data_IF_604154465732
#
_entry.id   IF_604154465732
#
_cell.length_a   1.000
_cell.length_b   1.000
_cell.length_c   1.000
_cell.angle_alpha   90.00
_cell.angle_beta   90.00
_cell.angle_gamma   90.00
#
_symmetry.space_group_name_H-M   'P 1'
#
loop_
_entity.id
_entity.type
_entity.pdbx_description
1 polymer ?
#
# COMPACT_ATOMS: atom_id res chain seq x y z
N UNK A 1 8.48 16.52 19.89
CA UNK A 1 9.51 15.19 19.76
C UNK A 1 8.95 13.96 20.73
N UNK A 2 9.28 12.55 19.78
CA UNK A 2 8.88 11.88 20.69
C UNK A 2 9.84 11.28 21.60
N UNK A 3 9.78 10.82 22.88
CA UNK A 3 10.70 10.43 23.70
C UNK A 3 11.08 8.99 23.95
N UNK A 4 12.13 8.40 24.82
CA UNK A 4 12.99 7.06 25.04
C UNK A 4 11.64 6.31 25.62
N UNK A 5 11.48 6.92 26.17
CA UNK A 5 10.04 6.73 26.96
C UNK A 5 8.87 5.83 26.53
N UNK A 6 8.18 7.04 25.16
CA UNK A 6 7.62 6.24 24.45
C UNK A 6 7.61 5.11 23.66
N UNK A 7 9.07 5.31 23.28
CA UNK A 7 9.57 4.04 21.81
C UNK A 7 9.81 2.81 23.06
N UNK A 8 9.63 2.43 24.50
CA UNK A 8 9.32 1.24 25.00
C UNK A 8 8.56 0.99 24.41
N UNK A 9 7.56 1.16 24.52
CA UNK A 9 5.59 1.19 24.21
C UNK A 9 5.14 1.11 22.76
N UNK A 10 6.12 1.62 22.23
CA UNK A 10 5.98 0.87 20.84
C UNK A 10 6.05 -0.07 20.06
N UNK A 11 4.84 -0.22 19.53
CA UNK A 11 4.97 -1.58 18.21
C UNK A 11 3.75 -2.55 19.01
N UNK A 12 3.65 -3.86 18.37
CA UNK A 12 2.83 -4.66 18.66
C UNK A 12 3.35 -5.60 19.75
N UNK A 13 4.33 -5.26 20.30
CA UNK A 13 5.18 -6.22 21.21
C UNK A 13 4.80 -8.08 20.02
N UNK A 14 5.06 -9.34 21.17
CA UNK A 14 5.10 -10.31 20.20
C UNK A 14 3.94 -10.59 19.39
N UNK A 15 4.51 -11.21 18.32
CA UNK A 15 3.30 -11.79 17.28
C UNK A 15 3.06 -12.94 17.72
N UNK A 16 1.69 -13.14 17.26
CA UNK A 16 0.87 -14.44 18.13
C UNK A 16 1.04 -15.55 16.55
N UNK A 17 0.11 -16.61 16.60
CA UNK A 17 0.10 -17.65 16.33
C UNK A 17 -0.84 -17.31 14.53
N UNK A 18 -1.71 -16.40 14.99
CA UNK A 18 -2.51 -15.45 13.70
C UNK A 18 -1.77 -14.77 12.65
N UNK A 19 -0.27 -14.04 13.30
CA UNK A 19 0.75 -13.69 12.30
C UNK A 19 1.11 -14.76 11.27
N UNK A 20 1.62 -15.81 12.08
CA UNK A 20 1.63 -17.05 11.23
C UNK A 20 0.96 -17.63 10.40
N UNK A 21 -0.23 -18.04 10.84
CA UNK A 21 -1.37 -18.63 9.77
C UNK A 21 -1.50 -17.47 8.99
N UNK A 22 -1.55 -16.18 9.03
CA UNK A 22 -1.98 -14.99 8.07
C UNK A 22 -0.77 -14.92 6.60
N UNK A 23 0.30 -15.12 7.51
CA UNK A 23 2.09 -15.33 6.29
C UNK A 23 1.75 -16.42 5.46
N UNK A 24 1.31 -17.31 5.89
CA UNK A 24 1.22 -18.92 5.48
C UNK A 24 -0.11 -18.86 4.51
N UNK A 25 -0.77 -18.42 4.74
CA UNK A 25 -2.28 -17.68 3.67
C UNK A 25 -1.78 -16.50 2.50
N UNK A 26 -1.52 -15.81 2.92
CA UNK A 26 -0.56 -14.75 1.64
C UNK A 26 0.02 -15.28 0.93
N UNK A 27 1.03 -16.32 1.58
CA UNK A 27 1.98 -17.16 0.63
C UNK A 27 1.47 -17.95 0.05
N UNK A 28 0.61 -18.57 0.11
CA UNK A 28 -0.66 -19.70 -0.55
C UNK A 28 -1.56 -18.81 -1.87
N UNK A 29 -2.24 -17.91 -1.27
CA UNK A 29 -2.89 -16.88 -2.13
C UNK A 29 -1.79 -16.74 -3.31
N UNK A 30 -0.69 -15.67 -2.93
CA UNK A 30 0.18 -15.29 -4.11
C UNK A 30 1.10 -16.18 -4.38
N UNK A 31 1.24 -17.17 -4.64
CA UNK A 31 2.58 -18.22 -4.54
C UNK A 31 2.50 -18.12 -5.91
N UNK A 32 1.86 -18.02 -6.86
CA UNK A 32 2.67 -18.53 -8.31
C UNK A 32 2.59 -16.69 -8.99
N UNK A 33 1.82 -15.66 -8.02
CA UNK A 33 2.09 -14.30 -8.59
C UNK A 33 3.69 -14.13 -7.88
N UNK A 34 4.20 -13.15 -9.51
CA UNK A 34 5.55 -12.23 -9.93
C UNK A 34 5.16 -11.10 -9.72
N UNK A 35 6.09 -10.23 -9.27
CA UNK A 35 6.43 -8.64 -8.97
C UNK A 35 6.58 -8.41 -10.88
N UNK A 36 5.79 -7.33 -11.19
CA UNK A 36 5.63 -7.19 -12.53
C UNK A 36 6.93 -6.62 -13.17
N UNK A 37 6.64 -7.27 -14.28
CA UNK A 37 8.43 -7.38 -15.26
C UNK A 37 9.65 -7.69 -14.62
N UNK A 38 8.92 -9.10 -13.57
CA UNK A 38 10.44 -9.20 -13.39
C UNK A 38 9.80 -10.90 -12.88
N UNK A 39 11.03 -11.92 -12.23
CA UNK A 39 10.57 -13.39 -11.45
C UNK A 39 10.87 -12.92 -10.21
N UNK A 40 10.86 -11.80 -9.33
CA UNK A 40 10.92 -11.37 -8.07
C UNK A 40 9.67 -11.94 -7.89
N UNK A 41 9.30 -13.30 -6.29
CA UNK A 41 8.43 -13.39 -5.98
C UNK A 41 7.45 -12.52 -5.39
N UNK A 42 6.03 -12.27 -5.68
CA UNK A 42 4.92 -11.19 -4.87
C UNK A 42 5.27 -11.17 -3.63
N UNK A 43 5.32 -11.99 -2.77
CA UNK A 43 5.42 -12.17 -1.52
C UNK A 43 6.52 -11.38 -0.81
N UNK A 44 8.00 -11.16 -1.50
CA UNK A 44 8.53 -9.99 -1.24
C UNK A 44 8.03 -8.75 -0.65
N UNK A 45 7.30 -8.03 -1.61
CA UNK A 45 6.12 -7.05 -1.16
C UNK A 45 5.24 -7.01 0.17
N UNK A 46 4.76 -8.16 0.12
CA UNK A 46 3.79 -8.36 1.53
C UNK A 46 4.40 -8.16 2.87
N UNK A 47 5.35 -9.26 2.35
CA UNK A 47 6.52 -9.19 4.16
C UNK A 47 7.21 -8.26 4.04
N UNK A 48 7.51 -7.38 2.93
CA UNK A 48 7.98 -5.68 3.44
C UNK A 48 7.15 -4.55 4.19
N UNK A 49 5.72 -4.38 3.55
CA UNK A 49 4.98 -3.99 3.71
C UNK A 49 4.67 -4.51 5.32
N UNK A 50 4.58 -5.52 5.79
CA UNK A 50 4.15 -6.26 6.88
C UNK A 50 5.18 -5.39 7.35
N UNK A 51 6.20 -5.56 7.61
CA UNK A 51 7.65 -5.50 8.41
C UNK A 51 7.51 -3.50 8.10
N UNK A 52 7.25 -2.80 7.64
CA UNK A 52 7.30 -1.30 7.94
C UNK A 52 6.24 -1.63 8.74
N UNK A 53 5.27 -1.47 8.36
CA UNK A 53 4.27 -1.22 9.86
C UNK A 53 4.08 -1.45 11.13
N UNK A 54 4.87 -2.64 11.56
CA UNK A 54 5.58 -3.33 12.33
C UNK A 54 6.92 -2.78 13.57
N UNK A 55 8.15 -2.13 12.27
CA UNK A 55 8.61 -1.12 12.31
C UNK A 55 8.05 0.24 12.83
N UNK A 56 6.85 0.78 12.16
CA UNK A 56 6.29 2.14 12.28
C UNK A 56 5.68 2.06 13.50
N UNK A 57 5.39 1.11 14.39
CA UNK A 57 4.34 1.03 16.02
C UNK A 57 3.09 0.53 15.47
N UNK A 58 2.79 0.03 14.21
CA UNK A 58 1.58 -0.58 14.01
C UNK A 58 1.51 -2.00 14.44
N UNK A 59 0.15 -1.87 14.89
CA UNK A 59 -0.53 -3.48 15.82
C UNK A 59 -0.53 -4.30 14.54
N UNK A 60 -0.21 -5.71 15.75
CA UNK A 60 -0.57 -7.01 14.94
C UNK A 60 -1.70 -7.15 13.79
N UNK A 61 -2.86 -6.47 14.02
CA UNK A 61 -4.34 -6.67 12.86
C UNK A 61 -3.40 -5.78 12.03
N UNK A 62 -2.67 -4.66 12.00
CA UNK A 62 -2.47 -4.01 11.18
C UNK A 62 -1.07 -4.55 10.15
N UNK A 63 -0.30 -5.37 10.40
CA UNK A 63 1.00 -6.26 10.45
C UNK A 63 0.25 -7.53 9.47
N UNK A 64 -0.91 -8.02 9.98
CA UNK A 64 -1.51 -8.59 9.55
C UNK A 64 -2.51 -8.61 7.96
N UNK A 65 -3.14 -7.19 8.05
CA UNK A 65 -3.86 -6.34 6.88
C UNK A 65 -2.75 -6.27 6.06
N UNK A 66 -1.48 -5.67 6.11
CA UNK A 66 -0.11 -5.53 5.31
C UNK A 66 0.20 -6.69 4.98
N UNK A 67 0.03 -7.71 4.81
CA UNK A 67 0.54 -9.09 4.68
C UNK A 67 -0.71 -9.72 3.01
N UNK A 68 -2.22 -9.14 3.83
CA UNK A 68 -3.45 -9.23 2.75
C UNK A 68 -3.61 -7.95 2.40
N UNK A 69 -3.34 -7.32 2.17
CA UNK A 69 -3.51 -5.96 1.74
C UNK A 69 -3.81 -6.01 -0.11
N UNK A 70 -3.68 -6.43 -0.63
CA UNK A 70 -4.09 -6.69 -2.10
C UNK A 70 -4.75 -8.07 -2.18
N UNK A 71 -4.50 -9.18 -1.49
CA UNK A 71 -5.14 -10.55 -1.41
C UNK A 71 -6.94 -10.11 -2.29
N UNK A 72 -7.37 -9.14 -1.76
CA UNK A 72 -9.00 -9.12 -2.58
C UNK A 72 -8.69 -8.52 -3.82
N UNK A 73 -8.01 -7.27 -4.16
CA UNK A 73 -7.55 -6.96 -5.63
C UNK A 73 -7.23 -7.57 -6.26
N UNK A 74 -6.16 -8.88 -6.44
CA UNK A 74 -5.34 -10.46 -7.06
C UNK A 74 -6.15 -11.26 -6.72
N UNK A 75 -7.25 -10.87 -6.35
CA UNK A 75 -8.38 -12.66 -6.19
C UNK A 75 -8.56 -12.73 -7.97
N UNK A 76 -9.06 -14.29 -8.31
CA UNK A 76 -9.77 -14.50 -9.29
C UNK A 76 -10.81 -13.48 -9.74
N UNK A 77 -11.45 -12.68 -10.85
CA UNK A 77 -12.29 -12.11 -11.04
C UNK A 77 -13.90 -12.74 -10.34
N UNK A 78 -14.04 -11.75 -9.60
CA UNK A 78 -15.84 -12.46 -8.98
C UNK A 78 -15.44 -13.07 -7.39
N UNK A 79 -14.33 -13.07 -7.01
CA UNK A 79 -14.33 -13.91 -6.16
C UNK A 79 -13.48 -13.35 -4.63
N UNK A 80 -13.34 -11.50 -5.02
CA UNK A 80 -13.12 -10.82 -4.07
C UNK A 80 -13.70 -10.94 -2.39
N UNK A 81 -14.99 -10.93 -2.81
CA UNK A 81 -16.17 -11.00 -1.74
C UNK A 81 -15.29 -12.13 -0.90
N UNK A 82 -15.10 -13.19 -1.28
CA UNK A 82 -15.22 -14.67 -0.74
C UNK A 82 -13.97 -14.62 -0.08
N UNK A 83 -12.74 -13.82 -0.84
CA UNK A 83 -11.75 -13.67 -0.24
C UNK A 83 -11.60 -12.72 1.27
N UNK A 84 -12.00 -11.98 0.81
CA UNK A 84 -12.79 -10.51 2.32
C UNK A 84 -13.16 -11.18 3.51
N UNK A 85 -14.20 -12.34 2.86
CA UNK A 85 -15.27 -13.14 3.77
C UNK A 85 -14.56 -14.04 4.73
N UNK A 86 -13.52 -14.47 3.98
CA UNK A 86 -11.99 -15.52 4.66
C UNK A 86 -11.34 -14.89 5.74
N UNK A 87 -10.76 -13.93 5.06
CA UNK A 87 -10.10 -13.11 5.85
C UNK A 87 -10.75 -12.43 7.41
N UNK A 88 -12.02 -12.04 7.35
CA UNK A 88 -12.59 -11.84 8.23
C UNK A 88 -13.03 -13.30 9.37
N UNK A 89 -13.24 -13.94 9.07
CA UNK A 89 -13.33 -15.56 9.41
C UNK A 89 -12.22 -15.80 10.37
N UNK A 90 -11.18 -15.62 9.75
CA UNK A 90 -9.70 -16.29 10.20
C UNK A 90 -9.11 -15.84 11.16
N UNK A 91 -8.68 -14.23 10.48
CA UNK A 91 -8.03 -13.06 11.18
C UNK A 91 -8.83 -11.88 11.70
N UNK A 92 -10.43 -12.03 11.78
CA UNK A 92 -10.95 -11.33 12.35
C UNK A 92 -11.77 -10.09 11.38
N UNK A 93 -12.64 -9.21 12.31
CA UNK A 93 -13.21 -8.17 11.80
C UNK A 93 -12.24 -6.69 11.12
N UNK A 94 -11.33 -6.32 12.27
CA UNK A 94 -10.54 -5.30 12.34
C UNK A 94 -9.75 -5.67 11.18
N UNK A 95 -8.89 -6.72 10.73
CA UNK A 95 -8.25 -7.25 9.57
C UNK A 95 -8.94 -6.95 8.26
N UNK A 96 -9.74 -7.51 7.58
CA UNK A 96 -10.72 -7.75 6.85
C UNK A 96 -11.11 -6.44 7.00
N UNK A 97 -11.48 -5.14 7.71
CA UNK A 97 -11.85 -3.92 7.87
C UNK A 97 -10.79 -3.19 6.91
N UNK A 98 -9.29 -3.08 7.61
CA UNK A 98 -8.48 -2.51 6.98
C UNK A 98 -7.77 -2.77 5.73
N UNK A 99 -8.51 -4.45 5.58
CA UNK A 99 -7.61 -4.78 3.91
C UNK A 99 -8.75 -4.03 2.70
N UNK A 100 -10.02 -4.13 3.08
CA UNK A 100 -11.03 -3.43 2.41
C UNK A 100 -10.86 -1.58 2.60
N UNK A 101 -10.10 -1.68 3.50
CA UNK A 101 -10.05 -0.06 3.13
C UNK A 101 -8.50 0.15 2.39
N UNK A 102 -7.84 -0.69 1.92
CA UNK A 102 -6.54 -0.47 1.23
C UNK A 102 -7.21 -0.85 0.16
N UNK A 103 -8.10 -1.73 -0.79
CA UNK A 103 -8.27 -1.67 -1.59
C UNK A 103 -8.86 -0.55 -2.24
N UNK A 104 -9.35 -0.46 -3.48
CA UNK A 104 -9.42 0.55 -4.79
C UNK A 104 -10.27 -0.49 -5.59
N UNK A 105 -11.44 0.34 -6.06
CA UNK A 105 -12.72 0.00 -6.51
C UNK A 105 -14.12 -1.12 -6.68
N UNK A 106 -13.81 -1.56 -5.50
CA UNK A 106 -14.64 -2.82 -4.97
C UNK A 106 -16.35 -2.05 -4.48
N UNK A 107 -17.08 -2.80 -5.24
CA UNK A 107 -18.07 -2.83 -4.96
C UNK A 107 -18.74 -2.98 -3.69
N UNK A 108 -19.96 -3.19 -3.25
CA UNK A 108 -20.70 -4.08 -1.61
C UNK A 108 -19.95 -5.30 -1.31
N UNK A 109 -19.98 -6.24 -2.77
CA UNK A 109 -19.58 -7.55 -3.05
C UNK A 109 -18.27 -7.97 -2.70
N UNK A 110 -17.61 -6.54 -2.63
CA UNK A 110 -15.97 -7.07 -2.73
C UNK A 110 -15.16 -7.28 -4.00
N UNK A 111 -15.98 -7.25 -5.11
CA UNK A 111 -15.56 -7.50 -6.41
C UNK A 111 -15.17 -5.86 -7.62
N UNK A 112 -13.96 -5.97 -7.92
CA UNK A 112 -13.19 -4.99 -8.79
C UNK A 112 -14.10 -4.51 -9.70
N UNK A 113 -13.75 -3.01 -10.05
CA UNK A 113 -14.31 -2.68 -11.09
C UNK A 113 -13.85 -1.47 -11.34
N UNK A 114 -13.75 -1.22 -13.04
CA UNK A 114 -13.52 0.36 -13.50
C UNK A 114 -11.98 0.30 -14.08
N UNK A 115 -11.57 1.60 -14.20
CA UNK A 115 -10.27 1.71 -14.99
C UNK A 115 -9.16 2.20 -14.23
N UNK A 116 -8.11 2.19 -14.55
CA UNK A 116 -7.11 2.23 -12.91
C UNK A 116 -7.24 4.07 -12.78
N UNK A 117 -7.58 4.71 -13.58
CA UNK A 117 -8.14 6.39 -13.28
C UNK A 117 -9.53 6.63 -12.75
N UNK A 118 -10.02 5.57 -12.93
CA UNK A 118 -11.47 5.96 -12.04
C UNK A 118 -11.58 5.36 -10.39
N UNK A 119 -10.95 4.34 -10.51
CA UNK A 119 -10.33 3.95 -9.21
C UNK A 119 -9.33 4.29 -8.17
N UNK A 120 -8.44 5.34 -8.85
CA UNK A 120 -7.68 6.01 -7.91
C UNK A 120 -8.17 7.35 -7.97
N UNK A 121 -8.88 8.04 -8.46
CA UNK A 121 -9.42 9.38 -8.00
C UNK A 121 -10.64 8.69 -7.09
N UNK A 122 -11.37 8.08 -7.18
CA UNK A 122 -12.05 7.88 -6.27
C UNK A 122 -11.46 7.30 -4.91
N UNK A 123 -10.32 6.55 -4.76
CA UNK A 123 -9.30 6.16 -3.77
C UNK A 123 -8.65 7.77 -3.00
N UNK A 124 -8.12 8.26 -3.95
CA UNK A 124 -7.73 9.52 -2.91
C UNK A 124 -8.35 10.46 -3.31
N UNK A 125 -10.09 10.76 -3.17
CA UNK A 125 -10.66 11.38 -2.87
C UNK A 125 -11.15 10.63 -1.42
N UNK A 126 -11.10 9.60 -1.05
CA UNK A 126 -11.35 8.87 -0.02
C UNK A 126 -10.58 9.20 1.23
N UNK A 127 -9.36 9.22 0.82
CA UNK A 127 -7.74 9.16 1.94
C UNK A 127 -7.99 10.59 2.76
N UNK A 128 -9.21 11.22 2.91
CA UNK A 128 -8.98 12.33 4.37
C UNK A 128 -10.41 11.51 5.49
N UNK A 129 -10.82 10.62 4.93
CA UNK A 129 -11.58 9.19 5.54
C UNK A 129 -11.13 8.31 5.81
N UNK A 130 -10.19 8.14 5.28
CA UNK A 130 -9.94 6.24 5.56
C UNK A 130 -9.34 6.42 6.80
N UNK A 131 -10.06 5.06 7.57
CA UNK A 131 -9.28 4.65 9.00
C UNK A 131 -8.05 5.27 9.24
N UNK A 132 -7.67 5.40 10.66
CA UNK A 132 -6.09 5.64 10.57
C UNK A 132 -5.28 4.77 10.73
N UNK A 133 -5.94 3.29 11.07
CA UNK A 133 -5.23 1.75 10.98
C UNK A 133 -4.82 1.28 9.75
N UNK A 134 -5.86 1.98 8.33
CA UNK A 134 -5.87 1.78 7.09
C UNK A 134 -4.64 2.44 6.63
N UNK A 135 -4.91 3.73 6.78
CA UNK A 135 -3.42 4.76 6.55
C UNK A 135 -2.09 4.84 6.56
N UNK A 136 -1.93 3.81 7.60
CA UNK A 136 -0.55 3.00 8.32
C UNK A 136 -0.28 2.44 7.03
N UNK A 137 -0.83 1.36 7.01
CA UNK A 137 -0.65 0.45 6.12
C UNK A 137 -1.04 0.67 4.77
N UNK A 138 -1.61 1.64 4.28
CA UNK A 138 -1.57 2.51 2.75
C UNK A 138 0.14 3.42 2.51
N UNK A 139 0.28 3.62 3.38
CA UNK A 139 1.89 4.47 4.03
C UNK A 139 2.56 3.06 3.64
N UNK A 140 2.72 2.32 4.36
CA UNK A 140 3.94 1.33 4.28
C UNK A 140 3.72 0.67 2.86
N UNK A 141 2.88 0.41 1.90
CA UNK A 141 2.89 -0.28 1.02
C UNK A 141 3.58 0.59 0.13
N UNK A 142 3.17 2.18 -0.02
CA UNK A 142 3.37 3.43 -0.59
C UNK A 142 5.22 3.45 -0.84
N UNK A 143 5.50 3.32 0.85
CA UNK A 143 6.40 3.66 0.59
C UNK A 143 7.59 2.27 -0.01
N UNK A 144 7.41 1.16 0.60
CA UNK A 144 8.10 0.30 -0.10
C UNK A 144 7.95 0.16 -1.52
N UNK A 145 6.69 0.06 -2.47
CA UNK A 145 6.66 0.51 -3.78
C UNK A 145 7.25 1.65 -4.74
N UNK A 146 7.27 2.78 -3.85
CA UNK A 146 7.39 3.89 -4.63
C UNK A 146 9.25 3.31 -4.65
N UNK A 147 10.05 2.94 -3.66
CA UNK A 147 11.07 3.01 -3.45
C UNK A 147 11.55 1.69 -4.80
N UNK A 148 10.69 0.51 -4.47
CA UNK A 148 11.31 -0.12 -6.10
C UNK A 148 11.06 0.10 -7.36
N UNK A 149 10.03 1.40 -7.20
CA UNK A 149 9.69 1.69 -9.25
C UNK A 149 10.62 3.05 -8.94
N UNK A 150 11.29 3.95 -7.99
CA UNK A 150 12.29 4.49 -8.59
C UNK A 150 13.96 3.63 -8.40
N UNK A 151 14.01 2.86 -7.92
CA UNK A 151 15.03 1.78 -8.19
C UNK A 151 15.18 1.33 -9.09
N UNK A 152 13.87 0.72 -9.75
CA UNK A 152 13.61 0.08 -11.28
C UNK A 152 13.72 0.75 -12.42
N UNK A 153 13.06 2.41 -12.32
CA UNK A 153 13.38 3.59 -13.18
C UNK A 153 14.73 4.07 -13.34
N UNK A 154 15.81 3.91 -12.75
CA UNK A 154 17.37 4.40 -12.48
C UNK A 154 18.12 3.28 -13.07
N UNK A 155 17.78 2.05 -13.05
CA UNK A 155 18.52 0.36 -13.38
C UNK A 155 18.07 0.47 -14.63
N UNK A 156 16.56 0.59 -15.49
CA UNK A 156 16.25 0.35 -16.47
C UNK A 156 15.76 1.28 -17.76
N UNK A 157 16.19 3.11 -17.02
CA UNK A 157 15.95 4.05 -17.57
C UNK A 157 14.30 4.35 -18.08
N UNK A 158 13.95 5.48 -18.87
CA UNK A 158 12.20 6.05 -18.69
C UNK A 158 11.49 4.86 -19.18
N UNK A 159 12.08 3.77 -20.15
CA UNK A 159 10.89 2.91 -20.95
C UNK A 159 10.34 2.29 -19.71
N UNK A 160 11.07 2.24 -18.55
CA UNK A 160 10.01 1.48 -17.42
C UNK A 160 8.63 1.43 -17.32
N UNK A 161 8.68 2.95 -17.43
CA UNK A 161 7.09 3.28 -17.23
C UNK A 161 5.67 2.72 -17.57
N UNK A 162 6.60 2.09 -19.27
CA UNK A 162 5.41 1.19 -20.08
C UNK A 162 4.87 -0.26 -19.30
N UNK A 163 5.69 -0.24 -18.56
CA UNK A 163 5.23 -1.13 -18.06
C UNK A 163 3.81 -0.95 -16.97
N UNK A 164 3.74 -0.12 -16.65
CA UNK A 164 2.64 0.49 -15.99
C UNK A 164 1.06 0.43 -16.94
N UNK A 165 -0.48 0.16 -16.02
CA UNK A 165 -1.22 0.95 -16.98
C UNK A 165 -2.11 1.94 -16.84
N UNK A 166 -1.02 2.87 -16.08
CA UNK A 166 -1.13 4.70 -15.57
C UNK A 166 0.13 5.02 -16.60
N UNK A 167 0.16 6.27 -16.68
CA UNK A 167 1.07 7.20 -16.99
C UNK A 167 1.86 7.43 -16.09
N UNK A 168 3.37 8.03 -16.24
CA UNK A 168 4.35 8.14 -15.49
C UNK A 168 3.67 9.53 -14.73
N UNK A 169 2.93 10.68 -15.20
CA UNK A 169 2.82 11.72 -14.27
C UNK A 169 1.27 11.43 -13.43
N UNK A 170 0.56 10.20 -13.99
CA UNK A 170 -0.87 9.41 -13.35
C UNK A 170 -0.14 9.03 -11.75
N UNK A 171 1.00 8.41 -11.93
CA UNK A 171 1.63 7.40 -11.17
C UNK A 171 2.26 8.76 -9.59
N UNK A 172 2.46 9.50 -10.13
CA UNK A 172 3.55 10.88 -9.37
C UNK A 172 2.27 11.33 -8.89
N UNK A 173 1.26 12.09 -9.89
CA UNK A 173 0.09 12.28 -8.85
C UNK A 173 -0.50 11.32 -7.83
N UNK A 174 -0.80 10.51 -7.87
CA UNK A 174 -1.32 8.83 -7.25
C UNK A 174 -0.20 9.25 -5.91
N UNK A 175 1.24 8.87 -5.99
CA UNK A 175 2.06 8.52 -5.09
C UNK A 175 1.93 10.19 -4.11
N UNK A 176 1.95 11.56 -4.94
CA UNK A 176 2.15 12.92 -4.15
C UNK A 176 0.87 13.01 -3.38
N UNK A 177 -0.26 12.23 -3.88
CA UNK A 177 -1.72 12.39 -3.10
C UNK A 177 -1.76 11.72 -2.03
N UNK A 178 -1.09 10.64 -1.85
CA UNK A 178 -0.78 9.57 -0.72
C UNK A 178 -0.57 10.22 -0.11
N UNK A 179 0.84 11.04 0.05
CA UNK A 179 1.96 11.38 1.08
C UNK A 179 1.26 12.78 1.76
N UNK A 180 0.19 13.29 0.86
CA UNK A 180 -0.37 14.83 1.21
C UNK A 180 -1.12 14.43 2.26
N UNK A 181 -1.48 13.16 1.96
CA UNK A 181 -3.42 12.75 3.23
C UNK A 181 -2.44 12.51 4.11
N UNK A 182 -1.52 11.59 4.21
CA UNK A 182 -0.85 11.06 4.86
C UNK A 182 -0.06 11.79 5.94
N UNK A 183 0.77 12.81 5.39
CA UNK A 183 0.89 13.93 5.93
C UNK A 183 0.72 15.03 6.98
N UNK A 184 -0.95 15.17 6.69
CA UNK A 184 -1.73 16.00 7.15
C UNK A 184 -2.12 14.80 7.82
N UNK A 185 -2.81 14.00 7.82
CA UNK A 185 -3.27 12.88 9.20
C UNK A 185 -1.98 11.98 9.94
N UNK A 186 -1.56 11.70 10.13
CA UNK A 186 -0.38 11.35 11.09
C UNK A 186 0.90 12.13 10.84
N UNK A 187 0.81 13.16 11.72
CA UNK A 187 1.56 14.05 11.28
C UNK A 187 2.89 14.27 12.89
N UNK A 188 3.96 13.91 12.09
CA UNK A 188 5.21 13.30 13.19
C UNK A 188 5.42 12.44 13.03
N UNK A 189 4.16 11.15 12.45
CA UNK A 189 4.21 9.81 12.79
C UNK A 189 5.98 9.18 11.60
N UNK A 190 6.24 8.52 12.14
CA UNK A 190 7.57 7.93 11.72
C UNK A 190 7.36 7.54 10.17
N UNK A 191 6.33 6.92 9.66
CA UNK A 191 6.09 6.59 8.39
C UNK A 191 5.61 7.40 7.58
N UNK A 192 5.53 8.50 7.80
CA UNK A 192 4.90 10.12 7.32
C UNK A 192 6.59 10.59 6.43
N UNK A 193 7.52 10.33 7.28
CA UNK A 193 9.03 10.53 6.96
C UNK A 193 9.74 9.75 6.10
N UNK A 194 9.26 8.23 6.15
CA UNK A 194 9.57 7.13 5.30
C UNK A 194 8.72 7.30 4.02
N UNK A 195 7.69 7.52 4.32
CA UNK A 195 6.53 7.78 2.79
C UNK A 195 7.77 9.12 1.67
N UNK A 196 7.77 10.08 2.80
CA UNK A 196 8.19 11.42 2.11
C UNK A 196 9.50 11.52 1.50
N UNK A 197 10.65 10.37 2.05
CA UNK A 197 11.75 9.94 1.66
C UNK A 197 11.25 8.96 0.08
N UNK A 198 10.27 7.99 0.24
CA UNK A 198 10.17 6.94 -1.16
C UNK A 198 9.27 8.01 -1.99
N UNK A 199 8.61 8.86 -2.13
CA UNK A 199 8.21 9.72 -2.87
C UNK A 199 9.01 10.77 -3.50
N UNK A 200 10.02 11.66 -2.94
CA UNK A 200 11.32 11.74 -3.31
C UNK A 200 12.38 11.08 -4.06
N UNK A 201 12.28 9.83 -3.54
CA UNK A 201 13.19 8.67 -4.68
C UNK A 201 12.61 8.66 -5.78
N UNK A 202 10.99 8.31 -6.10
CA UNK A 202 10.77 8.16 -6.95
C UNK A 202 10.38 9.47 -7.95
N UNK A 203 10.20 10.42 -7.65
CA UNK A 203 10.15 11.99 -8.34
C UNK A 203 11.21 12.01 -8.48
N UNK A 204 12.81 12.00 -8.06
CA UNK A 204 14.13 12.58 -8.37
C UNK A 204 14.50 11.22 -9.66
N UNK A 205 14.41 10.37 -9.46
CA UNK A 205 14.21 8.82 -10.44
C UNK A 205 13.19 9.02 -11.83
N UNK A 206 12.34 10.01 -12.03
CA UNK A 206 11.19 10.42 -12.54
C UNK A 206 11.80 12.02 -13.26
N UNK A 207 12.87 12.49 -12.80
CA UNK A 207 13.13 14.15 -13.23
C UNK A 207 12.26 15.06 -13.28
N UNK A 208 11.52 14.81 -12.05
CA UNK A 208 10.14 15.75 -11.80
C UNK A 208 10.54 16.21 -9.79
N UNK A 209 10.29 17.99 -10.10
CA UNK A 209 10.07 18.31 -8.88
C UNK A 209 8.30 17.98 -8.17
N UNK A 210 8.92 17.96 -6.84
CA UNK A 210 7.57 17.41 -6.40
C UNK A 210 6.28 18.77 -6.47
N UNK A 211 7.47 20.15 -6.46
CA UNK A 211 6.57 21.66 -6.26
C UNK A 211 5.55 20.90 -8.39
N UNK A 212 5.90 20.55 -9.13
CA UNK A 212 5.82 20.30 -10.52
C UNK A 212 4.20 19.54 -10.41
N UNK A 213 4.53 18.39 -9.41
CA UNK A 213 3.09 17.59 -9.54
C UNK A 213 1.42 18.16 -9.11
N UNK A 214 0.80 18.27 -10.12
CA UNK A 214 -0.59 18.53 -9.96
C UNK A 214 -0.94 18.21 -8.54
N UNK A 215 -2.27 18.88 -8.41
CA UNK A 215 -3.00 18.37 -7.13
C UNK A 215 -3.89 17.88 -7.53
N UNK A 216 -4.61 17.82 -8.85
CA UNK A 216 -5.83 17.08 -9.63
C UNK A 216 -5.12 15.85 -10.70
N UNK A 217 -5.74 14.56 -10.80
CA UNK A 217 -4.98 14.02 -11.45
C UNK A 217 -4.93 14.25 -12.78
N UNK A 218 -3.98 14.12 -14.10
CA UNK A 218 -2.99 14.65 -15.17
C UNK A 218 -4.20 14.00 -16.15
N UNK A 219 -4.76 14.65 -17.24
CA UNK A 219 -5.15 14.45 -18.50
C UNK A 219 -4.20 13.39 -19.21
N UNK A 220 -4.72 12.29 -19.37
CA UNK A 220 -4.69 11.54 -20.70
C UNK A 220 -3.92 11.80 -22.05
N UNK A 221 -2.72 12.27 -22.39
CA UNK A 221 -2.62 12.99 -23.81
C UNK A 221 -2.39 11.70 -24.94
#
# INVERSE_FOLDING_TARGET
>A
MTTLEERKDMGSGPLSTRYDEALAYASEHHRKQLRKGSRVPYMTHLMSVSALVLEHGGSEDQAIAGLLHDAVEDAPKGTGGKVLNEIRSRFGGGVADIVRACSDGLDADGNRSGTWAERKRDYVAGLSHKPLDALLVTAADKTHNGLCIASDVRRYGPDFWSTFNASRDELLWYYTSVERAVSQRLPGHSITDALHRAVGELLAAANTERAAVPTEMPARR
#
